data_IF_657309726246
#
_entry.id   IF_657309726246
#
_cell.length_a   1.000
_cell.length_b   1.000
_cell.length_c   1.000
_cell.angle_alpha   90.00
_cell.angle_beta   90.00
_cell.angle_gamma   90.00
#
_symmetry.space_group_name_H-M   'P 1'
#
loop_
_entity.id
_entity.type
_entity.pdbx_description
1 polymer ?
#
# COMPACT_ATOMS: atom_id res chain seq x y z
N UNK A 1 19.94 10.71 20.01
CA UNK A 1 19.27 10.12 19.19
C UNK A 1 18.05 9.41 19.52
N UNK A 2 17.19 9.48 19.80
CA UNK A 2 15.90 8.77 20.29
C UNK A 2 15.24 7.52 19.03
N UNK A 3 15.72 6.36 19.19
CA UNK A 3 15.50 5.22 18.41
C UNK A 3 13.95 4.86 18.32
N UNK A 4 12.75 5.40 17.67
CA UNK A 4 11.87 5.37 17.72
C UNK A 4 11.77 3.44 17.47
N UNK A 5 11.57 2.55 18.62
CA UNK A 5 11.35 1.01 18.29
C UNK A 5 10.05 1.02 17.24
N UNK A 6 10.56 1.03 16.11
CA UNK A 6 9.32 0.92 15.43
C UNK A 6 8.31 -0.68 15.63
N UNK A 7 7.52 -0.35 16.24
CA UNK A 7 6.63 -1.63 16.24
C UNK A 7 6.10 -2.51 15.04
N UNK A 8 6.80 -3.78 14.09
CA UNK A 8 6.39 -4.29 13.61
C UNK A 8 5.16 -5.15 13.53
N UNK A 9 4.23 -5.08 12.95
CA UNK A 9 3.25 -5.72 13.35
C UNK A 9 3.02 -6.84 11.62
N UNK A 10 2.07 -7.94 12.08
CA UNK A 10 1.66 -8.41 10.74
C UNK A 10 0.38 -7.80 9.98
N UNK A 11 0.55 -7.46 8.84
CA UNK A 11 -0.44 -7.24 7.98
C UNK A 11 -1.07 -8.86 7.28
N UNK A 12 -2.36 -8.51 7.41
CA UNK A 12 -3.38 -9.63 7.16
C UNK A 12 -4.56 -8.96 6.24
N UNK A 13 -5.24 -8.01 6.41
CA UNK A 13 -5.49 -7.32 5.11
C UNK A 13 -5.50 -5.91 4.78
N UNK A 14 -5.59 -5.71 3.65
CA UNK A 14 -5.88 -4.43 3.04
C UNK A 14 -7.27 -4.08 2.41
N UNK A 15 -7.84 -2.89 2.86
CA UNK A 15 -8.55 -2.48 1.79
C UNK A 15 -8.51 -1.04 1.50
N UNK A 16 -8.76 -1.01 0.27
CA UNK A 16 -8.44 0.18 -0.73
C UNK A 16 -10.00 0.67 -1.63
N UNK A 17 -9.52 1.74 -1.24
CA UNK A 17 -11.34 2.46 -1.40
C UNK A 17 -11.32 4.17 -2.01
N UNK A 18 -11.80 4.20 -3.56
CA UNK A 18 -11.50 5.45 -4.20
C UNK A 18 -12.89 5.91 -4.35
N UNK A 19 -12.80 7.20 -4.10
CA UNK A 19 -13.56 8.49 -4.04
C UNK A 19 -13.18 9.74 -4.67
N UNK A 20 -14.33 10.37 -5.68
CA UNK A 20 -14.08 11.24 -6.55
C UNK A 20 -13.50 12.33 -5.43
N UNK A 21 -12.53 13.27 -5.92
CA UNK A 21 -12.66 14.22 -5.57
C UNK A 21 -11.77 15.87 -6.28
N UNK A 22 -11.31 15.64 -7.15
CA UNK A 22 -11.28 16.37 -8.22
C UNK A 22 -11.38 16.03 -10.07
N UNK A 23 -11.16 16.68 -11.29
CA UNK A 23 -11.11 15.88 -12.50
C UNK A 23 -9.94 15.13 -12.38
N UNK A 24 -8.97 15.63 -11.78
CA UNK A 24 -7.49 14.51 -12.27
C UNK A 24 -7.42 13.90 -11.05
N UNK A 25 -7.66 14.11 -9.63
CA UNK A 25 -7.13 13.81 -8.21
C UNK A 25 -8.28 12.90 -7.91
N UNK A 26 -8.39 11.78 -6.83
CA UNK A 26 -8.88 10.97 -6.30
C UNK A 26 -8.32 10.56 -5.06
N UNK A 27 -9.46 10.83 -4.04
CA UNK A 27 -9.13 10.55 -2.44
C UNK A 27 -9.09 9.16 -2.36
N UNK A 28 -7.97 8.46 -1.77
CA UNK A 28 -7.75 7.22 -1.57
C UNK A 28 -7.54 6.39 -0.45
N UNK A 29 -8.67 5.89 0.40
CA UNK A 29 -8.58 5.24 1.73
C UNK A 29 -7.81 4.33 1.79
N UNK A 30 -6.46 4.26 2.65
CA UNK A 30 -6.30 2.62 2.65
C UNK A 30 -6.44 2.60 4.40
N UNK A 31 -7.19 1.11 4.41
CA UNK A 31 -7.85 0.10 5.57
C UNK A 31 -6.95 -0.76 6.08
N UNK A 32 -6.35 -1.17 6.80
CA UNK A 32 -5.11 -2.43 7.61
C UNK A 32 -5.55 -2.93 7.93
N UNK A 33 -5.45 -4.14 8.34
CA UNK A 33 -6.06 -5.24 9.43
C UNK A 33 -4.34 -5.83 9.99
N UNK A 34 -3.96 -5.57 11.06
CA UNK A 34 -2.99 -6.59 11.68
C UNK A 34 -3.23 -7.61 12.19
N UNK A 35 -2.36 -8.28 12.91
CA UNK A 35 -2.59 -9.32 13.65
C UNK A 35 -2.90 -8.56 14.95
N UNK A 36 -2.99 -7.73 15.44
CA UNK A 36 -2.99 -6.92 16.55
C UNK A 36 -4.39 -6.23 16.25
N UNK A 37 -5.17 -5.88 15.43
CA UNK A 37 -6.40 -5.10 15.21
C UNK A 37 -6.56 -4.27 14.05
N UNK A 38 -7.28 -3.16 13.82
CA UNK A 38 -7.35 -2.52 12.93
C UNK A 38 -6.60 -1.64 13.15
N UNK A 39 -5.91 -1.11 12.07
CA UNK A 39 -5.09 -0.04 12.16
C UNK A 39 -5.57 1.12 11.40
N UNK A 40 -5.53 2.68 12.27
CA UNK A 40 -6.21 3.85 11.54
C UNK A 40 -6.77 3.92 10.11
N UNK A 41 -7.40 3.77 9.28
CA UNK A 41 -7.68 4.54 8.15
C UNK A 41 -7.04 5.58 8.18
N UNK A 42 -6.40 5.67 6.60
CA UNK A 42 -5.70 7.00 6.19
C UNK A 42 -5.88 7.24 4.59
N UNK A 43 -6.54 8.56 4.65
CA UNK A 43 -7.01 8.84 3.38
C UNK A 43 -5.80 10.07 2.53
N UNK A 44 -5.71 9.61 1.50
CA UNK A 44 -4.89 10.41 0.55
C UNK A 44 -5.10 10.87 -0.55
N UNK A 45 -4.44 11.67 -1.24
CA UNK A 45 -4.79 12.38 -2.77
C UNK A 45 -3.96 11.77 -3.42
N UNK A 46 -4.24 11.08 -4.79
CA UNK A 46 -3.71 10.14 -5.30
C UNK A 46 -4.39 10.62 -7.24
N UNK A 47 -3.12 10.88 -7.63
CA UNK A 47 -3.43 11.23 -9.41
C UNK A 47 -3.64 10.20 -10.34
N UNK A 48 -4.84 9.96 -10.99
CA UNK A 48 -4.81 8.91 -12.07
C UNK A 48 -3.47 8.30 -12.80
N UNK A 49 -2.00 9.44 -12.87
CA UNK A 49 -1.05 9.13 -12.98
C UNK A 49 -0.36 7.70 -11.79
N UNK A 50 -0.70 8.28 -11.00
CA UNK A 50 0.49 7.77 -10.15
C UNK A 50 -0.62 6.61 -9.29
N UNK A 51 -1.83 5.99 -9.54
CA UNK A 51 -3.10 5.11 -9.71
C UNK A 51 -2.23 4.13 -10.51
N UNK A 52 -1.88 4.45 -12.01
CA UNK A 52 -1.56 3.58 -12.80
C UNK A 52 -0.20 3.62 -13.05
N UNK A 53 0.64 3.86 -12.55
CA UNK A 53 2.29 3.73 -12.15
C UNK A 53 2.43 2.77 -10.85
N UNK A 54 1.67 2.63 -10.19
CA UNK A 54 1.62 1.77 -8.58
C UNK A 54 0.67 0.58 -9.64
N UNK A 55 0.01 0.27 -10.20
CA UNK A 55 -0.51 -1.08 -11.02
C UNK A 55 0.74 -1.53 -11.53
N UNK A 56 1.19 -1.19 -12.38
CA UNK A 56 2.46 -1.17 -13.12
C UNK A 56 3.50 -1.67 -12.25
N UNK A 57 4.48 -1.01 -11.62
CA UNK A 57 5.32 -1.64 -10.43
C UNK A 57 4.81 -2.25 -9.71
N UNK A 58 3.76 -3.10 -9.33
CA UNK A 58 2.97 -3.90 -8.76
C UNK A 58 2.94 -5.19 -9.36
N UNK A 59 2.67 -5.14 -11.10
CA UNK A 59 2.37 -5.78 -11.57
C UNK A 59 3.94 -6.35 -12.45
N UNK A 60 5.17 -5.25 -12.63
CA UNK A 60 6.43 -5.75 -13.00
C UNK A 60 7.00 -6.73 -11.40
N UNK A 61 6.87 -6.26 -10.11
CA UNK A 61 7.29 -7.14 -9.23
C UNK A 61 6.40 -8.78 -9.57
N UNK A 62 4.90 -8.95 -9.58
CA UNK A 62 4.76 -9.89 -9.81
C UNK A 62 5.35 -10.64 -11.19
N UNK A 63 5.48 -10.13 -12.22
CA UNK A 63 6.35 -10.96 -13.05
C UNK A 63 7.81 -11.06 -12.89
N UNK A 64 8.04 -10.84 -11.58
CA UNK A 64 9.57 -10.92 -11.47
C UNK A 64 10.73 -10.42 -12.38
N UNK A 65 10.08 -9.08 -12.90
CA UNK A 65 10.78 -8.21 -13.91
C UNK A 65 11.11 -6.94 -13.47
N UNK A 66 10.88 -6.74 -12.52
CA UNK A 66 11.70 -5.46 -11.68
C UNK A 66 12.31 -6.17 -10.16
N UNK A 67 13.72 -5.39 -9.44
CA UNK A 67 13.86 -6.04 -8.25
C UNK A 67 12.66 -5.24 -7.34
N UNK A 68 12.09 -6.35 -6.38
CA UNK A 68 11.55 -6.05 -5.23
C UNK A 68 11.89 -4.87 -3.90
N UNK A 69 13.02 -4.37 -4.37
CA UNK A 69 13.75 -3.00 -3.61
C UNK A 69 13.14 -1.60 -4.08
N UNK A 70 12.09 -1.50 -4.70
CA UNK A 70 11.58 -0.42 -5.04
C UNK A 70 10.56 0.10 -4.72
N UNK A 71 10.39 0.96 -3.36
CA UNK A 71 9.36 1.31 -2.47
C UNK A 71 7.94 2.19 -3.29
N UNK A 72 6.95 2.16 -3.77
CA UNK A 72 6.20 2.71 -4.00
C UNK A 72 5.29 3.69 -3.30
N UNK A 73 4.85 4.86 -3.23
CA UNK A 73 4.56 5.58 -2.34
C UNK A 73 2.92 6.22 -2.50
N UNK A 74 1.91 6.36 -2.51
CA UNK A 74 0.62 7.05 -1.71
C UNK A 74 0.67 8.29 -1.39
N UNK A 75 -0.08 9.68 -1.61
CA UNK A 75 0.33 11.06 -1.03
C UNK A 75 1.49 12.38 -1.52
N UNK A 76 1.46 13.34 -1.54
CA UNK A 76 2.26 14.46 -1.80
C UNK A 76 2.83 15.59 -0.74
N UNK A 77 3.76 15.85 -0.93
CA UNK A 77 4.43 16.69 -0.18
C UNK A 77 4.83 16.32 1.45
N UNK A 78 4.35 17.24 2.56
CA UNK A 78 4.10 16.90 3.57
C UNK A 78 2.82 16.54 4.62
N UNK A 79 2.22 15.75 3.62
CA UNK A 79 0.91 15.34 3.92
C UNK A 79 0.99 13.65 4.37
N UNK A 80 -0.19 12.74 4.90
CA UNK A 80 -0.62 11.52 4.90
C UNK A 80 0.13 10.52 3.72
N UNK A 81 0.60 9.51 4.01
CA UNK A 81 1.40 8.46 3.02
C UNK A 81 1.30 7.35 3.40
N UNK A 82 0.89 6.41 2.28
CA UNK A 82 0.90 5.46 2.07
C UNK A 82 1.97 4.62 1.69
N UNK A 83 2.69 3.86 1.75
CA UNK A 83 3.98 3.25 1.01
C UNK A 83 3.99 1.62 1.26
N UNK A 84 4.60 1.08 0.17
CA UNK A 84 4.68 -0.21 -0.53
C UNK A 84 6.06 -0.39 -0.55
N UNK A 85 6.57 -1.55 -0.51
CA UNK A 85 7.76 -2.15 -0.31
C UNK A 85 7.89 -3.10 -0.08
N UNK A 86 8.24 -3.87 -1.41
CA UNK A 86 8.57 -5.47 -1.69
C UNK A 86 9.79 -5.64 -1.35
N UNK A 87 9.72 -6.80 -0.50
CA UNK A 87 11.69 -7.09 -0.15
C UNK A 87 12.00 -8.40 -0.44
N UNK A 88 12.89 -9.29 -1.04
CA UNK A 88 13.28 -9.85 -1.37
C UNK A 88 12.55 -10.88 -2.07
N UNK A 89 12.72 -12.61 -2.39
CA UNK A 89 11.81 -13.35 -2.75
C UNK A 89 12.40 -15.07 -2.40
N UNK A 90 11.94 -15.41 -1.57
CA UNK A 90 12.56 -16.35 -1.02
C UNK A 90 11.23 -17.49 -0.37
N UNK A 91 11.66 -18.56 -0.94
CA UNK A 91 10.57 -20.06 -0.79
C UNK A 91 8.86 -19.60 -1.53
N UNK A 92 9.16 -19.06 -2.49
CA UNK A 92 7.75 -18.54 -3.49
C UNK A 92 6.99 -17.11 -3.03
N UNK A 93 7.46 -16.47 -2.15
CA UNK A 93 6.98 -15.39 -1.27
C UNK A 93 7.73 -14.20 -1.76
N UNK A 94 7.29 -12.61 -1.57
CA UNK A 94 7.94 -11.60 -1.27
C UNK A 94 7.75 -11.24 -0.08
N UNK A 95 8.64 -10.49 0.24
CA UNK A 95 8.29 -9.83 1.58
C UNK A 95 7.62 -8.57 0.95
N UNK A 96 6.74 -8.01 1.90
CA UNK A 96 5.77 -6.69 1.76
C UNK A 96 5.78 -6.07 3.50
N UNK A 97 6.14 -4.81 2.94
CA UNK A 97 6.41 -3.73 4.04
C UNK A 97 5.40 -2.61 3.52
N UNK A 98 4.18 -2.48 4.49
CA UNK A 98 3.24 -1.18 4.21
C UNK A 98 3.41 -0.26 5.41
N UNK A 99 3.80 1.05 5.06
CA UNK A 99 3.97 2.11 5.63
C UNK A 99 3.01 3.11 5.74
N UNK A 100 2.36 3.28 7.11
CA UNK A 100 1.20 4.60 6.82
C UNK A 100 1.66 5.73 8.11
N UNK A 101 2.06 6.60 7.10
CA UNK A 101 2.74 7.51 7.08
C UNK A 101 1.61 8.85 7.52
N UNK A 102 1.47 9.57 9.23
CA UNK A 102 0.38 10.31 9.11
C UNK A 102 0.75 11.43 10.25
N UNK A 103 0.65 12.43 8.95
CA UNK A 103 1.78 14.01 9.28
C UNK A 103 1.05 14.47 10.45
N UNK A 104 1.70 15.29 11.61
CA UNK A 104 1.91 15.75 12.75
C UNK A 104 2.86 16.71 12.87
N UNK A 105 2.62 17.67 13.87
CA UNK A 105 3.17 18.81 14.35
C UNK A 105 4.82 18.74 14.33
N UNK A 106 5.13 17.72 14.59
CA UNK A 106 6.51 17.03 14.37
C UNK A 106 7.27 16.32 13.65
N UNK A 107 6.59 16.32 12.59
CA UNK A 107 6.74 15.49 11.28
C UNK A 107 6.09 13.75 11.52
N UNK A 108 6.21 12.81 10.89
CA UNK A 108 5.34 11.62 10.78
C UNK A 108 5.66 10.74 11.80
N UNK A 109 3.85 10.32 12.16
CA UNK A 109 3.82 9.29 13.44
C UNK A 109 3.52 8.16 12.40
N UNK A 110 4.52 7.14 12.39
CA UNK A 110 4.40 5.90 11.24
C UNK A 110 4.52 4.30 12.40
N UNK A 111 3.29 4.14 11.88
CA UNK A 111 2.87 2.36 11.52
C UNK A 111 3.42 1.80 10.30
N UNK A 112 4.16 0.62 10.48
CA UNK A 112 4.71 -0.24 9.64
C UNK A 112 4.09 -2.09 9.67
N UNK A 113 3.67 -2.47 8.63
CA UNK A 113 2.80 -3.57 8.63
C UNK A 113 4.05 -4.53 7.96
N UNK A 114 4.43 -5.74 8.18
CA UNK A 114 4.77 -6.77 7.19
C UNK A 114 4.04 -7.54 7.06
N UNK A 115 4.38 -8.52 5.63
CA UNK A 115 3.49 -9.80 5.36
C UNK A 115 4.51 -10.74 4.32
N UNK A 116 4.20 -12.07 4.65
CA UNK A 116 5.02 -12.49 3.42
C UNK A 116 3.83 -13.28 2.27
N UNK A 117 4.13 -12.74 1.24
CA UNK A 117 3.23 -12.09 0.00
C UNK A 117 3.27 -13.70 -1.28
N UNK A 118 2.02 -14.70 -1.23
CA UNK A 118 2.90 -15.59 -2.60
C UNK A 118 2.37 -14.41 -3.92
N UNK A 119 2.58 -15.18 -5.25
CA UNK A 119 2.77 -14.91 -6.27
C UNK A 119 1.27 -14.97 -6.30
N UNK A 120 0.03 -15.84 -6.14
CA UNK A 120 -1.04 -15.61 -5.76
C UNK A 120 -1.76 -14.50 -5.20
N UNK A 121 -0.86 -14.34 -4.33
CA UNK A 121 -1.45 -13.17 -3.48
C UNK A 121 -1.09 -11.94 -3.87
N UNK A 122 0.09 -11.86 -4.75
CA UNK A 122 0.36 -10.50 -5.24
C UNK A 122 -0.91 -9.97 -6.48
N UNK A 123 -0.69 -11.34 -7.15
CA UNK A 123 -1.46 -11.11 -8.20
C UNK A 123 -2.88 -11.03 -8.11
N UNK A 124 -3.61 -10.91 -7.21
CA UNK A 124 -5.32 -10.51 -6.58
C UNK A 124 -4.48 -8.75 -6.18
N UNK A 125 -3.88 -8.66 -5.57
CA UNK A 125 -3.63 -7.05 -5.59
C UNK A 125 -2.97 -6.10 -6.66
N UNK A 126 -2.75 -6.94 -7.31
CA UNK A 126 -2.43 -6.27 -8.58
C UNK A 126 -3.65 -5.84 -9.70
N UNK A 127 -4.59 -6.84 -9.24
CA UNK A 127 -6.13 -6.73 -9.90
C UNK A 127 -7.07 -6.20 -8.99
N UNK A 128 -6.83 -5.72 -8.13
CA UNK A 128 -7.34 -4.79 -7.45
C UNK A 128 -6.92 -3.70 -7.53
N UNK A 129 -5.70 -3.46 -7.89
CA UNK A 129 -5.23 -1.86 -8.11
C UNK A 129 -5.72 -1.68 -9.79
N UNK A 130 -5.79 -2.71 -10.62
CA UNK A 130 -6.50 -2.48 -11.99
C UNK A 130 -7.97 -2.49 -11.41
N UNK A 131 -9.03 -2.54 -11.42
CA UNK A 131 -9.98 -2.74 -10.95
C UNK A 131 -9.87 -0.80 -10.76
N UNK A 132 -9.29 -0.59 -9.75
CA UNK A 132 -9.40 0.98 -9.42
C UNK A 132 -8.74 2.08 -10.58
N UNK A 133 -7.94 1.43 -11.52
CA UNK A 133 -8.06 2.17 -12.60
C UNK A 133 -8.89 2.82 -13.32
N UNK A 134 -9.60 3.94 -13.88
CA UNK A 134 -9.94 4.49 -14.64
C UNK A 134 -11.80 4.74 -14.10
N UNK A 135 -11.81 3.58 -12.86
CA UNK A 135 -13.47 4.05 -12.35
C UNK A 135 -13.18 5.51 -11.53
N UNK A 136 -14.86 6.26 -11.45
CA UNK A 136 -14.83 7.23 -10.27
C UNK A 136 -14.54 6.92 -9.23
N UNK A 137 -15.44 5.64 -9.30
CA UNK A 137 -15.79 5.52 -7.31
C UNK A 137 -15.69 3.80 -7.39
N UNK A 138 -14.88 3.31 -6.34
CA UNK A 138 -14.67 2.13 -6.37
C UNK A 138 -13.98 1.47 -4.88
N UNK A 139 -13.81 0.21 -4.98
CA UNK A 139 -13.36 -0.19 -3.38
C UNK A 139 -12.97 -2.06 -3.64
N UNK A 140 -11.87 -2.41 -3.62
CA UNK A 140 -11.44 -3.65 -3.14
C UNK A 140 -10.61 -4.12 -1.74
N UNK A 141 -10.97 -5.35 -1.50
CA UNK A 141 -10.69 -6.22 -0.14
C UNK A 141 -9.46 -7.00 -0.55
N UNK A 142 -8.48 -6.87 0.19
CA UNK A 142 -7.30 -7.79 -0.09
C UNK A 142 -7.00 -8.47 1.25
N UNK A 143 -6.65 -9.46 0.76
CA UNK A 143 -6.09 -10.36 2.08
C UNK A 143 -4.68 -11.13 1.84
N UNK A 144 -3.97 -10.69 2.65
CA UNK A 144 -2.20 -11.87 2.72
C UNK A 144 -2.79 -13.39 3.03
N UNK A 145 -2.96 -14.05 1.69
CA UNK A 145 -3.19 -15.49 1.58
C UNK A 145 -1.71 -16.40 1.71
N UNK A 146 -1.99 -16.90 2.77
CA UNK A 146 -1.02 -17.71 2.92
C UNK A 146 -0.64 -18.91 1.80
#
# INVERSE_FOLDING_TARGET
>A
MTGQTQTQHALVALRIEVTPYSYDQRMVQFTATSDTGAVAPLTVQVSDTTMTQAHDAFAAVAAHSSTAESGFAFGRGDSDRVAFEFTGYTAGRFGLRCTFAYAGAAGYNTVTLTAQVSDASLGRLVDGFGQLQGVEEGSFDWTVAG
#
